data_IF_635779186743
#
_entry.id   IF_635779186743
#
_cell.length_a   1.000
_cell.length_b   1.000
_cell.length_c   1.000
_cell.angle_alpha   90.00
_cell.angle_beta   90.00
_cell.angle_gamma   90.00
#
_symmetry.space_group_name_H-M   'P 1'
#
loop_
_entity.id
_entity.type
_entity.pdbx_description
1 polymer ?
#
# COMPACT_ATOMS: atom_id res chain seq x y z
N UNK A 1 -58.03 22.61 7.37
CA UNK A 1 -57.40 21.90 7.00
C UNK A 1 -56.27 21.64 7.48
N UNK A 2 -55.99 20.91 8.72
CA UNK A 2 -54.76 20.18 9.23
C UNK A 2 -53.99 19.12 7.93
N UNK A 3 -52.70 20.13 7.66
CA UNK A 3 -52.27 18.77 6.86
C UNK A 3 -51.07 18.05 7.57
N UNK A 4 -51.40 17.05 8.32
CA UNK A 4 -50.76 15.82 9.17
C UNK A 4 -49.84 15.24 7.94
N UNK A 5 -48.42 16.61 8.46
CA UNK A 5 -47.37 15.78 7.64
C UNK A 5 -46.84 14.29 7.95
N UNK A 6 -47.22 13.18 7.84
CA UNK A 6 -47.00 11.95 8.98
C UNK A 6 -45.44 12.20 8.50
N UNK A 7 -44.78 12.07 9.20
CA UNK A 7 -43.35 11.99 9.26
C UNK A 7 -43.01 10.58 9.81
N UNK A 8 -42.45 9.79 8.65
CA UNK A 8 -42.41 8.34 8.04
C UNK A 8 -41.70 7.93 9.40
N UNK A 9 -42.05 6.92 10.13
CA UNK A 9 -41.62 6.62 11.65
C UNK A 9 -40.73 5.53 10.94
N UNK A 10 -39.42 5.95 11.58
CA UNK A 10 -38.14 5.08 11.22
C UNK A 10 -38.72 3.76 12.48
N UNK A 11 -38.62 2.09 11.83
CA UNK A 11 -38.84 1.41 12.36
C UNK A 11 -38.08 1.07 14.01
N UNK A 12 -38.49 0.29 14.73
CA UNK A 12 -37.96 -0.02 15.97
C UNK A 12 -36.57 -0.79 15.49
N UNK A 13 -36.76 -1.39 14.91
CA UNK A 13 -35.58 -2.49 13.99
C UNK A 13 -35.87 -2.71 12.42
N UNK A 14 -35.13 -2.93 11.79
CA UNK A 14 -34.81 -2.98 10.75
C UNK A 14 -33.43 -4.09 10.15
N UNK A 15 -33.91 -5.18 9.13
CA UNK A 15 -32.77 -5.68 8.71
C UNK A 15 -32.08 -5.13 7.48
N UNK A 16 -30.96 -5.05 8.32
CA UNK A 16 -29.61 -4.46 7.24
C UNK A 16 -29.90 -5.07 5.72
N UNK A 17 -29.36 -4.55 4.79
CA UNK A 17 -29.39 -5.07 3.43
C UNK A 17 -28.46 -5.58 3.23
N UNK A 18 -28.32 -6.80 2.05
CA UNK A 18 -26.93 -6.67 1.59
C UNK A 18 -26.61 -5.91 0.60
N UNK A 19 -25.44 -5.37 1.03
CA UNK A 19 -24.87 -4.26 -0.29
C UNK A 19 -23.27 -4.67 -0.71
N UNK A 20 -22.46 -6.21 0.10
CA UNK A 20 -21.61 -6.10 -0.56
C UNK A 20 -21.93 -6.66 -1.87
N UNK A 21 -20.59 -6.36 -2.67
CA UNK A 21 -20.88 -6.79 -4.68
C UNK A 21 -21.32 -6.15 -5.35
N UNK A 22 -22.22 -5.03 -4.35
CA UNK A 22 -22.92 -3.68 -5.26
C UNK A 22 -22.18 -2.51 -5.54
N UNK A 23 -22.68 -1.87 -6.55
CA UNK A 23 -21.57 -0.59 -6.63
C UNK A 23 -22.13 0.51 -5.73
N UNK A 24 -21.59 1.40 -5.41
CA UNK A 24 -21.71 2.35 -4.27
C UNK A 24 -22.29 3.45 -5.66
N UNK A 25 -23.82 3.27 -5.90
CA UNK A 25 -24.21 4.30 -7.04
C UNK A 25 -25.42 4.99 -6.51
N UNK A 26 -26.29 5.49 -7.08
CA UNK A 26 -27.62 6.28 -6.73
C UNK A 26 -28.79 4.66 -6.50
N UNK A 27 -28.56 3.94 -7.08
CA UNK A 27 -30.11 2.98 -7.09
C UNK A 27 -29.30 2.07 -5.61
N UNK A 28 -28.15 1.95 -4.94
CA UNK A 28 -28.02 1.37 -3.91
C UNK A 28 -28.17 2.67 -2.63
N UNK A 29 -28.18 4.09 -3.05
CA UNK A 29 -28.50 4.99 -2.34
C UNK A 29 -29.92 5.04 -2.34
N UNK A 30 -30.39 4.78 -3.67
CA UNK A 30 -32.17 4.94 -3.75
C UNK A 30 -32.80 3.41 -2.54
N UNK A 31 -31.93 2.60 -2.51
CA UNK A 31 -32.19 1.61 -1.44
C UNK A 31 -32.62 1.73 0.02
N UNK A 32 -32.01 3.21 0.36
CA UNK A 32 -32.01 3.67 1.58
C UNK A 32 -32.57 4.84 1.87
N UNK A 33 -33.00 5.89 0.81
CA UNK A 33 -33.94 6.59 0.62
C UNK A 33 -34.99 6.40 1.96
N UNK A 34 -35.67 5.28 2.05
CA UNK A 34 -37.03 5.16 3.02
C UNK A 34 -36.38 5.44 4.08
N UNK A 35 -35.37 6.23 4.39
CA UNK A 35 -34.54 6.92 5.91
C UNK A 35 -34.67 6.18 6.97
N UNK A 36 -34.16 4.49 6.60
CA UNK A 36 -34.28 3.26 7.80
C UNK A 36 -32.58 3.38 8.08
N UNK A 37 -31.89 3.67 6.90
CA UNK A 37 -30.63 3.56 6.96
C UNK A 37 -29.25 4.82 6.31
N UNK A 38 -28.24 4.83 7.24
CA UNK A 38 -27.70 5.89 6.85
C UNK A 38 -26.45 5.10 6.01
N UNK A 39 -25.97 5.66 4.90
CA UNK A 39 -24.49 4.77 4.80
C UNK A 39 -23.06 5.76 4.89
N UNK A 40 -22.55 5.45 5.42
CA UNK A 40 -21.04 6.14 5.49
C UNK A 40 -19.93 4.77 4.83
N UNK A 41 -19.40 5.34 3.35
CA UNK A 41 -18.66 4.95 2.52
C UNK A 41 -17.28 5.16 2.90
N UNK A 42 -16.10 4.10 3.48
CA UNK A 42 -14.72 4.35 3.19
C UNK A 42 -13.57 3.91 2.05
N UNK A 43 -13.42 4.77 1.25
CA UNK A 43 -12.80 4.31 0.38
C UNK A 43 -11.46 3.87 0.66
N UNK A 44 -11.07 2.47 0.44
CA UNK A 44 -9.95 1.38 0.07
C UNK A 44 -9.29 1.40 -1.05
N UNK A 45 -8.08 2.03 -1.17
CA UNK A 45 -7.18 1.66 -2.49
C UNK A 45 -7.28 0.12 -2.37
N UNK A 46 -7.61 -0.73 -3.50
CA UNK A 46 -6.85 -2.29 -4.12
C UNK A 46 -7.27 -2.36 -5.21
N UNK A 47 -6.68 -4.18 -5.71
CA UNK A 47 -6.65 -4.30 -6.71
C UNK A 47 -7.55 -5.29 -7.06
N UNK A 48 -7.87 -6.12 -5.88
CA UNK A 48 -8.83 -7.09 -5.28
C UNK A 48 -10.28 -7.03 -5.80
N UNK A 49 -11.14 -5.99 -6.08
CA UNK A 49 -11.81 -5.20 -6.27
C UNK A 49 -12.03 -4.31 -7.49
N UNK A 50 -13.17 -4.29 -8.41
CA UNK A 50 -13.12 -3.47 -9.12
C UNK A 50 -13.58 -2.09 -8.45
N UNK A 51 -13.13 -0.94 -9.04
CA UNK A 51 -13.25 0.74 -8.24
C UNK A 51 -15.00 0.48 -8.14
N UNK A 52 -15.16 1.39 -7.07
CA UNK A 52 -16.63 1.77 -7.17
C UNK A 52 -17.45 0.13 -6.07
N UNK A 53 -17.07 -1.16 -6.41
CA UNK A 53 -17.66 -1.69 -5.59
C UNK A 53 -17.29 -1.79 -4.38
N UNK A 54 -18.40 -2.24 -3.61
CA UNK A 54 -18.78 -2.66 -1.97
C UNK A 54 -18.38 -3.80 -1.41
N UNK A 55 -17.06 -3.90 -0.85
CA UNK A 55 -16.52 -5.16 -0.37
C UNK A 55 -16.76 -5.85 0.90
N UNK A 56 -17.27 -4.86 1.78
CA UNK A 56 -16.95 -4.81 3.51
C UNK A 56 -18.46 -4.30 3.83
N UNK A 57 -19.05 -4.23 4.46
CA UNK A 57 -19.74 -3.85 5.73
C UNK A 57 -20.37 -4.39 6.67
N UNK A 58 -20.73 -3.28 7.43
CA UNK A 58 -21.09 -3.60 9.06
C UNK A 58 -21.80 -2.17 9.54
N UNK A 59 -23.06 -2.92 10.17
CA UNK A 59 -23.36 -4.15 10.41
C UNK A 59 -23.48 -5.47 9.49
N UNK A 60 -23.66 -6.66 9.47
CA UNK A 60 -23.55 -7.70 8.31
C UNK A 60 -24.98 -7.71 7.92
N UNK A 61 -24.49 -7.95 6.72
CA UNK A 61 -26.36 -8.36 5.97
C UNK A 61 -27.27 -9.35 6.77
N UNK A 62 -28.65 -8.96 7.15
CA UNK A 62 -29.51 -9.82 7.34
C UNK A 62 -29.61 -9.54 9.06
N UNK A 63 -28.51 -8.59 9.55
CA UNK A 63 -28.48 -8.31 11.11
C UNK A 63 -29.86 -7.43 11.14
N UNK A 64 -30.58 -8.07 12.38
CA UNK A 64 -31.75 -6.54 12.90
C UNK A 64 -30.86 -5.79 13.83
N UNK A 65 -31.24 -4.70 13.64
CA UNK A 65 -30.35 -3.16 14.44
C UNK A 65 -31.49 -2.09 14.47
N UNK A 66 -31.57 -1.46 15.50
CA UNK A 66 -32.46 -0.40 15.50
C UNK A 66 -32.51 0.41 14.19
N UNK A 67 -33.43 1.31 14.10
CA UNK A 67 -33.91 2.28 12.32
C UNK A 67 -32.65 3.83 12.75
N UNK A 68 -31.93 3.91 11.65
CA UNK A 68 -31.43 4.97 11.74
C UNK A 68 -29.70 4.43 11.97
N UNK A 69 -29.62 3.19 12.25
CA UNK A 69 -27.91 2.79 12.45
C UNK A 69 -27.18 2.58 11.34
N UNK A 70 -26.14 3.60 11.07
CA UNK A 70 -25.51 3.58 9.89
C UNK A 70 -24.86 2.45 9.60
N UNK A 71 -24.82 2.39 8.13
CA UNK A 71 -24.19 1.38 7.75
C UNK A 71 -22.96 1.45 7.57
N UNK A 72 -21.80 1.46 8.17
CA UNK A 72 -20.27 1.91 6.92
C UNK A 72 -20.19 0.26 5.90
N UNK A 73 -19.60 1.28 5.02
CA UNK A 73 -19.12 0.15 4.16
C UNK A 73 -17.71 0.77 3.67
N UNK A 74 -17.16 -0.57 2.84
CA UNK A 74 -15.41 -0.52 2.66
C UNK A 74 -15.79 -0.16 0.85
N UNK A 75 -15.45 0.48 0.19
CA UNK A 75 -15.81 0.54 -1.47
C UNK A 75 -14.34 0.74 -2.03
N UNK A 76 -14.11 0.13 -2.81
CA UNK A 76 -12.87 -0.13 -3.34
C UNK A 76 -12.93 0.98 -4.10
N UNK A 77 -11.59 1.64 -4.51
CA UNK A 77 -10.98 2.64 -5.43
C UNK A 77 -9.64 2.28 -5.47
N UNK A 78 -9.69 2.54 -7.20
CA UNK A 78 -8.17 2.26 -7.65
C UNK A 78 -7.18 3.15 -7.17
N UNK A 79 -5.78 2.09 -6.61
CA UNK A 79 -4.47 2.53 -5.96
C UNK A 79 -3.80 3.98 -6.97
N UNK A 80 -3.38 4.72 -6.31
CA UNK A 80 -2.84 5.47 -7.48
C UNK A 80 -1.42 5.40 -7.26
N UNK A 81 -0.88 5.62 -8.77
CA UNK A 81 0.73 4.95 -8.99
C UNK A 81 1.19 6.27 -9.38
N UNK A 82 2.30 6.20 -8.91
CA UNK A 82 3.61 6.78 -9.07
C UNK A 82 4.71 6.60 -9.81
N UNK A 83 5.31 7.32 -10.71
CA UNK A 83 6.73 6.92 -11.22
C UNK A 83 8.12 6.62 -10.21
N UNK A 84 8.64 5.34 -10.10
CA UNK A 84 9.83 4.91 -9.69
C UNK A 84 10.80 5.69 -9.88
N UNK A 85 11.23 6.60 -9.12
CA UNK A 85 12.46 7.44 -9.46
C UNK A 85 13.79 6.77 -10.27
N UNK A 86 15.04 7.21 -10.79
CA UNK A 86 16.08 6.21 -10.91
C UNK A 86 16.88 6.65 -10.21
N UNK A 87 17.55 5.53 -9.48
CA UNK A 87 18.74 5.63 -8.16
C UNK A 87 20.15 4.93 -8.71
N UNK A 88 19.68 4.18 -9.51
CA UNK A 88 21.40 3.96 -10.03
C UNK A 88 22.29 4.89 -10.77
N UNK A 89 23.51 4.05 -9.83
CA UNK A 89 24.36 5.23 -9.97
C UNK A 89 24.63 6.29 -8.59
N UNK A 90 23.61 6.23 -7.84
CA UNK A 90 23.52 7.18 -6.58
C UNK A 90 24.31 6.28 -5.58
N UNK A 91 24.77 6.95 -4.26
CA UNK A 91 25.18 6.54 -3.07
C UNK A 91 24.07 5.80 -2.52
N UNK A 92 24.22 4.70 -1.62
CA UNK A 92 22.99 3.95 -0.84
C UNK A 92 22.29 5.19 0.04
N UNK A 93 22.50 6.29 0.62
CA UNK A 93 22.46 7.27 1.61
C UNK A 93 21.63 8.28 0.41
N UNK A 94 22.15 8.65 -0.90
CA UNK A 94 21.06 9.16 -2.16
C UNK A 94 19.83 8.91 -2.32
N UNK A 95 20.67 7.34 -2.61
CA UNK A 95 19.29 6.72 -3.34
C UNK A 95 17.97 6.38 -2.60
N UNK A 96 18.13 6.06 -0.87
CA UNK A 96 17.52 6.08 0.03
C UNK A 96 16.63 7.62 -0.07
N UNK A 97 17.21 8.81 0.41
CA UNK A 97 16.79 9.63 0.26
C UNK A 97 15.92 10.44 -0.70
N UNK A 98 16.16 9.91 -2.28
CA UNK A 98 15.56 10.34 -3.26
C UNK A 98 14.12 9.30 -3.06
N UNK A 99 13.53 7.83 -2.69
CA UNK A 99 12.80 7.15 -2.68
C UNK A 99 12.09 7.38 -1.84
N UNK A 100 12.24 7.79 -0.42
CA UNK A 100 11.79 8.49 0.41
C UNK A 100 10.94 9.73 0.44
N UNK A 101 11.83 10.96 -0.64
CA UNK A 101 10.68 11.89 -0.67
C UNK A 101 9.78 11.54 -2.10
N UNK A 102 9.97 10.59 -2.79
CA UNK A 102 9.03 10.28 -3.54
C UNK A 102 8.03 9.18 -2.96
N UNK A 103 7.99 8.95 -1.71
CA UNK A 103 7.11 8.68 -0.60
C UNK A 103 6.86 7.00 -1.05
N UNK A 104 8.37 6.29 -1.34
CA UNK A 104 8.36 4.38 -1.42
C UNK A 104 9.34 4.04 -0.55
N UNK A 105 9.11 3.22 0.27
CA UNK A 105 9.73 2.49 1.04
C UNK A 105 11.16 2.19 0.53
N UNK A 106 12.33 1.11 1.20
CA UNK A 106 13.77 1.41 0.40
C UNK A 106 14.01 -0.30 1.34
N UNK A 107 14.21 -1.32 0.31
CA UNK A 107 15.26 -2.58 0.96
C UNK A 107 16.51 -2.18 0.35
N UNK A 108 17.67 -2.35 1.31
CA UNK A 108 18.70 -2.53 0.65
C UNK A 108 19.76 -3.72 0.88
N UNK A 109 19.93 -4.29 -0.45
CA UNK A 109 20.73 -5.71 -0.75
C UNK A 109 21.97 -4.97 -0.80
N UNK A 110 23.35 -5.96 -0.28
CA UNK A 110 24.15 -5.58 -0.31
C UNK A 110 24.93 -6.78 -1.63
N UNK A 111 24.94 -6.81 -2.91
CA UNK A 111 25.06 -7.79 -4.09
C UNK A 111 26.03 -7.33 -4.94
N UNK A 112 27.48 -7.95 -5.31
CA UNK A 112 27.89 -7.80 -6.11
C UNK A 112 27.57 -7.40 -7.44
N UNK A 113 27.99 -6.48 -8.25
CA UNK A 113 27.27 -6.36 -9.67
C UNK A 113 27.86 -7.67 -10.40
N UNK A 114 26.61 -8.84 -11.12
CA UNK A 114 27.31 -10.16 -11.56
C UNK A 114 27.93 -9.79 -13.12
N UNK A 115 27.95 -8.70 -13.46
CA UNK A 115 28.49 -8.25 -15.14
C UNK A 115 29.54 -7.18 -14.60
N UNK A 116 29.99 -6.82 -13.60
CA UNK A 116 31.30 -6.51 -13.33
C UNK A 116 31.58 -5.51 -14.15
N UNK A 117 30.55 -4.35 -13.77
CA UNK A 117 31.03 -3.26 -14.92
C UNK A 117 32.20 -2.64 -14.35
N UNK A 118 33.25 -2.10 -15.72
CA UNK A 118 34.21 -1.67 -15.87
C UNK A 118 35.22 -1.16 -14.74
N UNK A 119 34.47 -0.66 -13.05
CA UNK A 119 34.98 -0.07 -12.14
C UNK A 119 33.91 -0.28 -11.26
N UNK A 120 33.25 -1.01 -10.32
CA UNK A 120 32.39 -1.37 -9.52
C UNK A 120 33.04 -0.29 -8.55
N UNK A 121 31.89 1.31 -8.05
CA UNK A 121 32.01 1.98 -7.39
C UNK A 121 30.99 1.57 -5.91
N UNK A 122 32.24 0.90 -4.84
CA UNK A 122 31.77 0.76 -3.72
C UNK A 122 31.16 1.62 -3.06
N UNK A 123 29.71 1.41 -2.61
CA UNK A 123 28.63 1.70 -2.07
C UNK A 123 27.90 2.73 -3.08
N UNK A 124 27.74 2.25 -4.28
CA UNK A 124 26.68 2.71 -5.35
C UNK A 124 25.96 1.99 -5.46
N UNK A 125 24.71 2.32 -6.09
CA UNK A 125 23.23 1.50 -6.07
C UNK A 125 23.57 1.22 -7.78
N UNK A 126 24.27 -0.26 -8.30
CA UNK A 126 24.09 -0.58 -9.47
C UNK A 126 22.42 -0.85 -10.08
N UNK A 127 21.78 -1.68 -9.58
CA UNK A 127 20.27 -2.12 -9.93
C UNK A 127 19.49 -1.68 -8.51
N UNK A 128 18.49 -1.89 -9.37
CA UNK A 128 17.13 -1.37 -8.42
C UNK A 128 15.82 -2.27 -9.21
N UNK A 129 15.41 -2.80 -7.98
CA UNK A 129 14.02 -3.54 -8.40
C UNK A 129 12.34 -2.99 -7.77
N UNK A 130 11.45 -2.54 -8.05
CA UNK A 130 11.28 -2.20 -9.39
C UNK A 130 11.84 -1.74 -10.74
N UNK A 131 12.06 -1.26 -11.69
CA UNK A 131 13.17 -0.75 -12.45
C UNK A 131 12.69 0.99 -11.90
N UNK A 132 13.90 1.72 -13.09
CA UNK A 132 13.04 3.08 -12.48
C UNK A 132 12.24 3.37 -13.84
N UNK A 133 11.34 4.76 -13.86
CA UNK A 133 10.20 4.57 -13.69
C UNK A 133 8.63 3.42 -13.75
N UNK A 134 9.37 2.26 -13.75
CA UNK A 134 8.49 1.52 -13.24
C UNK A 134 6.89 2.24 -12.30
N UNK A 135 6.17 1.68 -12.42
CA UNK A 135 4.37 2.51 -11.79
C UNK A 135 4.30 1.57 -10.29
N UNK A 136 4.37 2.59 -9.27
CA UNK A 136 4.60 1.77 -7.51
C UNK A 136 3.29 2.51 -7.08
N UNK A 137 2.57 1.85 -5.97
CA UNK A 137 1.79 2.08 -5.08
C UNK A 137 2.61 3.11 -4.03
N UNK A 138 1.83 4.25 -3.58
CA UNK A 138 2.83 4.54 -2.50
C UNK A 138 3.10 3.77 -1.37
N UNK A 139 4.24 3.63 -0.58
CA UNK A 139 4.88 2.96 0.31
C UNK A 139 5.37 1.85 -0.16
N UNK A 140 5.39 1.41 -1.66
CA UNK A 140 6.04 0.42 -2.46
C UNK A 140 7.16 0.09 -2.37
N UNK A 141 7.61 -0.76 -2.18
CA UNK A 141 9.41 -0.50 -1.41
C UNK A 141 9.97 -1.17 -2.55
N UNK A 142 10.83 -0.46 -3.20
CA UNK A 142 12.43 -0.59 -4.29
C UNK A 142 13.40 -1.03 -3.44
N UNK A 143 13.99 -2.17 -3.80
CA UNK A 143 15.10 -3.31 -3.48
C UNK A 143 15.79 -2.15 -4.19
N UNK A 144 17.20 -1.49 -3.63
CA UNK A 144 18.36 -1.21 -4.27
C UNK A 144 19.62 -2.23 -3.89
N UNK A 145 20.02 -2.70 -5.04
CA UNK A 145 21.43 -2.82 -4.95
C UNK A 145 22.72 -2.75 -4.57
N UNK A 146 23.39 -2.54 -4.43
CA UNK A 146 24.49 -2.04 -3.76
C UNK A 146 26.10 -2.54 -4.07
N UNK A 147 27.20 -1.80 -4.31
CA UNK A 147 28.29 -2.65 -4.48
C UNK A 147 28.88 -2.82 -3.02
N UNK A 148 29.09 -4.06 -2.62
CA UNK A 148 29.51 -4.34 -1.28
C UNK A 148 31.16 -3.40 -1.07
N UNK A 149 31.87 -3.02 -0.27
CA UNK A 149 32.81 -3.27 0.11
C UNK A 149 33.90 -4.57 0.02
N UNK A 150 34.77 -4.66 -0.54
CA UNK A 150 35.78 -6.06 -0.61
C UNK A 150 35.63 -6.55 0.76
N UNK A 151 35.72 -7.42 1.36
CA UNK A 151 36.29 -8.41 2.40
C UNK A 151 37.89 -7.75 2.60
N UNK A 152 38.20 -7.66 3.92
CA UNK A 152 39.57 -7.07 4.51
C UNK A 152 40.52 -8.51 3.54
N UNK A 153 41.36 -8.14 3.32
CA UNK A 153 42.59 -9.13 2.80
C UNK A 153 43.22 -10.33 3.78
N UNK A 154 43.22 -11.48 3.92
CA UNK A 154 43.68 -11.78 5.34
C UNK A 154 45.33 -11.85 5.91
N UNK A 155 44.64 -11.42 7.06
CA UNK A 155 45.71 -11.05 7.61
C UNK A 155 46.76 -12.18 7.75
N UNK A 156 48.13 -12.12 7.13
CA UNK A 156 48.39 -13.41 7.49
C UNK A 156 49.32 -12.81 8.62
N UNK A 157 49.24 -13.86 9.54
CA UNK A 157 50.04 -13.55 10.71
C UNK A 157 51.12 -14.59 10.48
N UNK A 158 52.07 -13.53 10.50
CA UNK A 158 53.66 -14.23 10.45
C UNK A 158 53.93 -14.91 11.78
N UNK A 159 53.81 -15.70 11.39
CA UNK A 159 54.46 -16.51 12.77
C UNK A 159 55.94 -16.38 12.49
N UNK A 160 56.37 -15.72 13.81
CA UNK A 160 57.77 -15.48 13.59
C UNK A 160 58.15 -16.57 14.79
N UNK A 161 58.95 -17.23 13.89
CA UNK A 161 59.78 -18.46 14.47
C UNK A 161 60.61 -18.12 15.41
N UNK A 162 60.36 -18.68 16.53
CA UNK A 162 61.80 -18.06 17.51
C UNK A 162 63.43 -19.05 17.16
N UNK A 163 63.99 -18.01 17.07
CA UNK A 163 65.32 -18.52 16.77
C UNK A 163 65.86 -19.82 18.06
N UNK A 164 66.28 -20.77 17.30
CA UNK A 164 67.27 -22.30 17.75
C UNK A 164 68.46 -21.71 18.58
N UNK A 165 68.39 -22.10 19.96
CA UNK A 165 69.74 -22.05 20.24
C UNK A 165 70.27 -23.53 20.37
#
# INVERSE_FOLDING_TARGET
>A
SSTTTTLAEIPEEAMVPNLVGRKLDEETLLLLEEGVFSIEGVDVATWSHEPGTIFFQSPAAGSLVPGGTPIIVEVAIEPELFPIPDVVGLTEADAKGVLAAAGFGVAVEFLADPDGGATPVIGAVWSQSPEAEAEGEELAIVTIFVEPEPPPPPTTTTTEEPPDE
#
